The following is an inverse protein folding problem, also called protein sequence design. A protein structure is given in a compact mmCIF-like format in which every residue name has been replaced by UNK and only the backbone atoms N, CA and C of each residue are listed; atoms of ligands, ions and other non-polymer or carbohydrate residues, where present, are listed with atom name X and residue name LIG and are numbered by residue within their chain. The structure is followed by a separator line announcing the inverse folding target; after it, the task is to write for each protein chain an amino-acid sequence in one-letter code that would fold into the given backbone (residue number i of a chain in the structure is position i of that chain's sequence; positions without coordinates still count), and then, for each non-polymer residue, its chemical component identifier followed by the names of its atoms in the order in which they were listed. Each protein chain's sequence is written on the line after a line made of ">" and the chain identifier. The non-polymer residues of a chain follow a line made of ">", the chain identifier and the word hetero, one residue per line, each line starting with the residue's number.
data_IF_616350271474
#
_entry.id   IF_616350271474
#
_cell.length_a   1.000
_cell.length_b   1.000
_cell.length_c   1.000
_cell.angle_alpha   90.00
_cell.angle_beta   90.00
_cell.angle_gamma   90.00
#
_symmetry.space_group_name_H-M   'P 1'
#
loop_
_entity.id
_entity.type
_entity.pdbx_description
1 polymer ?
#
# COMPACT_ATOMS: atom_id res chain seq x y z
N UNK A 1 -53.70 -43.15 -1.30
CA UNK A 1 -53.23 -42.13 -0.30
C UNK A 1 -51.87 -42.21 -0.15
N UNK A 2 -51.33 -41.23 -0.42
CA UNK A 2 -50.55 -40.46 0.12
C UNK A 2 -49.10 -39.23 -0.27
N UNK A 3 -49.96 -38.40 -0.57
CA UNK A 3 -49.72 -36.81 -0.80
C UNK A 3 -48.10 -36.68 -1.27
N UNK A 4 -47.98 -36.36 -2.09
CA UNK A 4 -47.24 -35.04 -2.93
C UNK A 4 -47.25 -34.27 -1.78
N UNK A 5 -46.14 -33.41 -1.51
CA UNK A 5 -45.78 -32.30 -0.65
C UNK A 5 -44.64 -32.17 -0.16
N UNK A 6 -43.35 -31.71 -1.26
CA UNK A 6 -42.19 -31.46 -0.50
C UNK A 6 -41.50 -29.97 -1.18
N UNK A 7 -41.99 -29.23 0.21
CA UNK A 7 -41.43 -27.51 -1.05
C UNK A 7 -40.10 -27.12 -1.49
N UNK A 8 -39.83 -27.00 -2.80
CA UNK A 8 -39.34 -26.32 -3.72
C UNK A 8 -38.46 -25.11 -2.68
N UNK A 9 -37.78 -24.96 -1.42
CA UNK A 9 -37.35 -23.91 -0.87
C UNK A 9 -36.44 -23.09 -1.85
N UNK A 10 -36.33 -22.48 -3.14
CA UNK A 10 -35.86 -21.46 -3.76
C UNK A 10 -35.25 -20.64 -3.20
N UNK A 11 -33.78 -21.11 -2.13
CA UNK A 11 -33.31 -19.87 -1.55
C UNK A 11 -32.55 -19.46 -3.04
N UNK A 12 -33.24 -17.83 -3.17
CA UNK A 12 -32.63 -17.29 -3.86
C UNK A 12 -31.44 -16.57 -3.27
N UNK A 13 -30.09 -16.86 -3.24
CA UNK A 13 -28.85 -16.67 -2.76
C UNK A 13 -28.98 -15.49 -3.84
N UNK A 14 -29.17 -14.29 -3.90
CA UNK A 14 -28.16 -12.80 -4.33
C UNK A 14 -26.78 -13.38 -4.01
N UNK A 15 -26.03 -13.59 -5.00
CA UNK A 15 -24.89 -13.49 -5.17
C UNK A 15 -24.78 -12.64 -5.14
N UNK A 16 -24.08 -11.20 -4.33
CA UNK A 16 -23.48 -10.27 -4.74
C UNK A 16 -22.71 -10.84 -5.81
N UNK A 17 -22.69 -9.99 -6.75
CA UNK A 17 -22.03 -10.15 -7.64
C UNK A 17 -20.98 -9.54 -7.64
N UNK A 18 -19.71 -9.90 -6.97
CA UNK A 18 -18.69 -9.17 -6.85
C UNK A 18 -18.03 -8.16 -8.13
N UNK A 19 -18.60 -6.81 -8.18
CA UNK A 19 -18.09 -6.28 -9.22
C UNK A 19 -16.46 -6.57 -9.66
N UNK A 20 -16.32 -7.07 -10.65
CA UNK A 20 -15.10 -7.08 -11.19
C UNK A 20 -14.21 -6.16 -11.41
N UNK A 21 -13.30 -6.54 -9.88
CA UNK A 21 -12.45 -5.79 -9.56
C UNK A 21 -10.96 -5.87 -10.60
N UNK A 22 -11.23 -4.99 -11.71
CA UNK A 22 -10.30 -4.60 -12.50
C UNK A 22 -9.02 -4.20 -12.26
N UNK A 23 -8.94 -3.19 -10.99
CA UNK A 23 -7.44 -2.85 -10.33
C UNK A 23 -6.50 -4.15 -10.06
N UNK A 24 -5.33 -3.45 -10.78
CA UNK A 24 -4.23 -4.05 -10.52
C UNK A 24 -2.89 -3.18 -10.15
N UNK A 25 -1.90 -4.01 -9.40
CA UNK A 25 -0.85 -3.63 -9.24
C UNK A 25 -0.24 -4.51 -9.67
N UNK A 26 0.73 -4.45 -10.56
CA UNK A 26 1.84 -5.04 -10.44
C UNK A 26 3.12 -4.71 -10.75
N UNK A 27 4.53 -5.51 -9.89
CA UNK A 27 5.70 -4.71 -9.66
C UNK A 27 6.62 -6.13 -9.91
N UNK A 28 7.75 -6.07 -9.75
CA UNK A 28 8.88 -6.81 -9.13
C UNK A 28 9.35 -5.86 -7.88
N UNK A 29 9.22 -6.62 -6.83
CA UNK A 29 10.34 -5.89 -5.46
C UNK A 29 11.24 -7.29 -5.06
N UNK A 30 12.70 -6.63 -5.15
CA UNK A 30 13.99 -7.54 -5.06
C UNK A 30 13.69 -8.89 -6.09
N UNK A 31 13.31 -8.47 -7.26
CA UNK A 31 13.43 -9.50 -8.32
C UNK A 31 12.01 -10.22 -8.19
N UNK A 32 11.15 -10.39 -7.18
CA UNK A 32 10.27 -10.71 -6.84
C UNK A 32 9.26 -10.65 -7.09
N UNK A 33 8.11 -11.10 -7.99
CA UNK A 33 6.87 -10.63 -8.32
C UNK A 33 6.06 -10.22 -7.82
N UNK A 34 5.28 -9.06 -7.49
CA UNK A 34 4.58 -8.39 -6.83
C UNK A 34 3.04 -8.45 -7.39
N UNK A 35 1.98 -8.89 -7.57
CA UNK A 35 0.63 -8.85 -8.06
C UNK A 35 -0.64 -9.00 -7.24
N UNK A 36 -1.23 -7.66 -6.61
CA UNK A 36 -2.10 -7.54 -6.16
C UNK A 36 -3.30 -6.61 -6.51
N UNK A 37 -4.67 -6.19 -6.02
CA UNK A 37 -5.52 -5.34 -6.61
C UNK A 37 -5.77 -4.19 -5.65
N UNK A 38 -5.12 -2.82 -6.30
CA UNK A 38 -4.62 -1.95 -5.46
C UNK A 38 -6.31 -1.12 -5.02
N UNK A 39 -6.56 -0.85 -4.22
CA UNK A 39 -7.44 -0.14 -3.93
C UNK A 39 -7.05 1.98 -2.92
N UNK A 40 -7.69 2.85 -3.23
CA UNK A 40 -7.81 4.15 -2.88
C UNK A 40 -8.20 4.01 -1.47
N UNK A 41 -7.38 4.24 -0.80
CA UNK A 41 -7.57 4.57 0.75
C UNK A 41 -6.84 5.97 1.67
N UNK A 42 -7.43 6.09 2.72
CA UNK A 42 -7.04 7.52 3.18
C UNK A 42 -6.52 6.96 4.61
N UNK A 43 -5.18 7.57 4.70
CA UNK A 43 -4.66 6.97 5.41
C UNK A 43 -3.56 8.66 5.94
N UNK A 44 -3.93 8.72 7.31
CA UNK A 44 -4.15 10.32 8.00
C UNK A 44 -4.62 11.55 6.99
N UNK A 45 -4.30 12.23 6.34
CA UNK A 45 -4.59 13.40 5.46
C UNK A 45 -4.20 13.48 4.01
N UNK A 46 -3.70 12.28 3.64
CA UNK A 46 -3.33 11.61 2.65
C UNK A 46 -4.16 10.14 1.94
N UNK A 47 -4.31 10.37 0.41
CA UNK A 47 -5.20 9.47 -0.45
C UNK A 47 -4.08 8.56 -1.19
N UNK A 48 -3.40 7.32 -0.21
CA UNK A 48 -3.09 6.62 -0.84
C UNK A 48 -3.29 5.29 -1.94
N UNK A 49 -2.38 5.47 -2.55
CA UNK A 49 -2.99 3.52 -3.79
C UNK A 49 -2.39 2.87 -2.92
N UNK A 50 -3.22 1.78 -2.42
CA UNK A 50 -2.22 0.61 -1.35
C UNK A 50 -2.07 -0.42 -2.02
N UNK A 51 -1.72 -1.26 -2.50
CA UNK A 51 -1.99 -2.98 -2.89
C UNK A 51 -0.82 -3.60 -1.89
N UNK A 52 -2.01 -4.66 -1.41
CA UNK A 52 -1.51 -5.82 -0.27
C UNK A 52 -1.51 -7.13 -0.86
N UNK A 53 -0.34 -8.15 0.01
CA UNK A 53 -0.74 -9.32 -0.05
C UNK A 53 -0.53 -10.18 1.29
N UNK A 54 -1.17 -11.44 1.65
CA UNK A 54 -1.30 -11.82 3.07
C UNK A 54 -0.61 -12.72 3.16
N UNK A 55 0.47 -13.41 2.12
CA UNK A 55 1.13 -14.42 2.73
C UNK A 55 2.71 -14.56 1.74
N UNK A 56 3.43 -13.55 2.38
CA UNK A 56 3.33 -12.85 3.82
C UNK A 56 2.41 -11.50 3.94
N UNK A 57 2.86 -10.95 4.95
CA UNK A 57 2.16 -9.59 5.09
C UNK A 57 3.28 -8.69 4.36
N UNK A 58 2.13 -8.15 2.94
CA UNK A 58 3.04 -6.78 2.52
C UNK A 58 2.39 -5.77 1.46
N UNK A 59 2.87 -5.01 2.02
CA UNK A 59 2.22 -3.28 1.16
C UNK A 59 2.96 -3.13 0.33
N UNK A 60 2.67 -2.43 -1.04
CA UNK A 60 2.89 -1.27 -1.60
C UNK A 60 2.10 -0.42 -1.61
N UNK A 61 2.68 1.05 -1.72
CA UNK A 61 1.88 2.26 -0.86
C UNK A 61 2.27 3.56 -1.85
N UNK A 62 1.52 3.99 -2.88
CA UNK A 62 1.97 4.85 -3.70
C UNK A 62 0.99 6.23 -3.16
N UNK A 63 1.55 7.30 -3.06
CA UNK A 63 0.97 8.43 -2.75
C UNK A 63 1.16 9.34 -3.73
N UNK A 64 -0.01 10.46 -4.66
CA UNK A 64 0.39 11.16 -5.08
C UNK A 64 -0.49 12.60 -4.43
N UNK A 65 0.61 13.58 -4.85
CA UNK A 65 0.22 14.91 -4.13
C UNK A 65 0.43 15.85 -4.84
N UNK A 66 -0.20 17.10 -5.12
CA UNK A 66 0.24 18.37 -5.10
C UNK A 66 1.55 18.78 -4.52
N UNK A 67 2.27 19.82 -4.98
CA UNK A 67 3.38 20.83 -4.00
C UNK A 67 2.84 21.24 -2.86
N UNK A 68 1.66 21.40 -2.44
CA UNK A 68 0.42 21.58 -1.36
C UNK A 68 -0.01 21.32 -0.79
N UNK A 69 0.57 20.14 -0.61
CA UNK A 69 -0.62 19.16 0.43
C UNK A 69 -1.41 18.40 -0.48
N UNK A 70 -1.92 18.63 -1.02
CA UNK A 70 -3.59 17.81 -1.39
C UNK A 70 -3.05 17.06 -2.61
N UNK A 71 -4.07 15.79 -2.54
CA UNK A 71 -4.33 15.14 -3.16
C UNK A 71 -3.79 15.41 -4.58
N UNK A 72 -3.40 14.72 -5.88
CA UNK A 72 -3.21 15.25 -7.39
C UNK A 72 -3.58 13.99 -8.07
N UNK A 73 -4.58 13.60 -8.99
CA UNK A 73 -4.52 12.22 -9.43
C UNK A 73 -4.80 12.85 -11.29
N UNK A 74 -4.40 13.88 -11.55
CA UNK A 74 -4.29 14.30 -12.83
C UNK A 74 -2.93 13.34 -13.26
N UNK A 75 -3.54 13.42 -14.78
CA UNK A 75 -2.29 13.09 -15.87
C UNK A 75 -0.70 13.72 -15.81
N UNK A 76 -0.18 12.95 -15.93
CA UNK A 76 1.23 13.59 -15.90
C UNK A 76 2.43 13.05 -15.15
N UNK A 77 3.69 13.49 -15.10
CA UNK A 77 4.87 13.44 -14.58
C UNK A 77 4.82 13.85 -13.32
N UNK A 78 4.99 13.25 -11.73
CA UNK A 78 5.24 13.53 -10.71
C UNK A 78 6.95 13.22 -10.30
N UNK A 79 6.88 13.89 -9.02
CA UNK A 79 8.57 13.41 -8.87
C UNK A 79 8.52 12.57 -7.78
N UNK A 80 9.36 12.09 -7.47
CA UNK A 80 9.79 10.90 -6.71
C UNK A 80 10.08 11.48 -5.35
N UNK A 81 9.82 11.63 -3.78
CA UNK A 81 10.58 12.41 -2.96
C UNK A 81 10.26 12.07 -1.95
N UNK A 82 10.96 12.12 -0.79
CA UNK A 82 11.54 11.38 0.33
C UNK A 82 9.98 11.09 1.24
N UNK A 83 9.81 9.57 1.16
CA UNK A 83 8.09 9.31 1.83
C UNK A 83 7.98 9.76 3.45
N UNK A 84 9.52 9.64 4.21
CA UNK A 84 9.46 10.41 5.87
C UNK A 84 9.10 11.93 5.65
N UNK A 85 9.67 12.91 4.71
CA UNK A 85 9.13 14.23 4.81
C UNK A 85 9.07 14.98 3.26
N UNK A 86 8.03 14.20 2.52
CA UNK A 86 7.71 14.89 1.18
C UNK A 86 7.62 16.46 1.13
N UNK A 87 7.31 17.39 2.04
CA UNK A 87 7.03 18.67 1.65
C UNK A 87 8.58 19.34 2.40
N UNK A 88 9.67 18.87 2.18
CA UNK A 88 10.72 19.66 2.75
C UNK A 88 10.88 20.34 1.74
N UNK A 89 10.57 21.96 2.11
CA UNK A 89 10.83 23.00 1.72
C UNK A 89 11.48 22.98 0.86
N UNK A 90 12.74 23.06 0.64
CA UNK A 90 13.95 23.21 -0.14
C UNK A 90 13.56 21.98 -1.69
N UNK A 91 13.48 20.52 -1.44
CA UNK A 91 13.08 19.97 -2.40
C UNK A 91 12.31 20.22 -3.37
N UNK A 92 10.64 20.75 -2.58
CA UNK A 92 9.48 21.10 -3.24
C UNK A 92 10.07 22.36 -3.98
N UNK A 93 10.55 23.51 -3.45
CA UNK A 93 10.83 24.28 -3.92
C UNK A 93 11.89 24.16 -5.92
N UNK A 94 12.89 23.28 -5.53
CA UNK A 94 13.35 22.88 -6.49
C UNK A 94 13.04 22.46 -7.43
N UNK A 95 11.67 21.45 -7.38
CA UNK A 95 11.18 20.59 -8.87
C UNK A 95 9.73 21.28 -8.69
N UNK A 96 9.14 22.37 -7.97
CA UNK A 96 8.17 23.16 -8.57
C UNK A 96 8.72 24.47 -9.19
N UNK A 97 9.87 25.28 -8.94
CA UNK A 97 10.76 26.41 -10.30
C UNK A 97 10.69 25.46 -11.49
N UNK A 98 11.28 24.26 -11.80
CA UNK A 98 11.27 23.36 -13.03
C UNK A 98 10.32 23.10 -13.84
N UNK A 99 8.76 23.63 -13.29
CA UNK A 99 7.53 23.82 -13.92
C UNK A 99 7.45 22.07 -14.69
N UNK A 100 8.15 20.99 -14.91
CA UNK A 100 8.08 19.97 -15.42
C UNK A 100 7.47 19.01 -14.78
N UNK A 101 7.30 19.03 -13.75
CA UNK A 101 6.31 18.11 -12.85
C UNK A 101 4.62 18.57 -12.25
N UNK A 102 3.90 17.90 -12.18
CA UNK A 102 2.33 17.93 -12.02
C UNK A 102 2.69 18.10 -9.98
N UNK A 103 3.06 17.15 -9.82
CA UNK A 103 3.62 17.17 -8.24
C UNK A 103 4.92 16.39 -8.11
N UNK A 104 4.20 15.67 -6.44
CA UNK A 104 5.17 14.84 -5.84
C UNK A 104 4.71 13.37 -6.12
N UNK A 105 5.49 12.61 -5.50
CA UNK A 105 5.26 11.08 -5.29
C UNK A 105 6.06 10.40 -4.14
N UNK A 106 5.13 9.94 -2.85
CA UNK A 106 5.54 9.01 -1.85
C UNK A 106 5.77 7.63 -2.64
N UNK A 107 6.33 6.76 -2.49
CA UNK A 107 6.48 5.22 -2.10
C UNK A 107 6.61 4.87 -0.92
N UNK A 108 5.81 3.94 -0.50
CA UNK A 108 6.29 2.76 0.44
C UNK A 108 6.50 1.46 0.15
N UNK A 109 7.35 0.45 0.96
CA UNK A 109 7.21 -0.64 0.56
C UNK A 109 6.78 -1.21 2.29
N UNK A 110 5.97 -2.38 2.20
CA UNK A 110 6.48 -3.10 4.08
C UNK A 110 6.27 -4.47 3.57
N UNK A 111 6.76 -4.93 4.51
CA UNK A 111 7.16 -6.60 4.37
C UNK A 111 7.56 -7.29 5.81
N UNK A 112 6.30 -7.90 6.27
CA UNK A 112 6.73 -9.05 7.02
C UNK A 112 7.81 -10.07 6.88
N UNK A 113 8.60 -9.82 8.11
CA UNK A 113 9.82 -10.75 7.56
C UNK A 113 9.75 -11.57 8.85
N UNK A 114 9.27 -11.46 9.93
CA UNK A 114 8.81 -12.82 10.86
C UNK A 114 7.01 -12.53 11.42
N UNK A 115 6.51 -13.74 11.39
CA UNK A 115 4.99 -13.69 11.60
C UNK A 115 4.72 -14.55 13.39
N UNK A 116 3.54 -13.71 13.99
CA UNK A 116 2.92 -12.62 13.69
C UNK A 116 3.11 -11.56 13.85
N UNK A 117 3.45 -10.64 12.81
CA UNK A 117 3.52 -9.06 13.30
C UNK A 117 5.00 -8.47 13.95
N UNK A 118 5.68 -9.21 14.16
CA UNK A 118 7.36 -9.62 15.04
C UNK A 118 8.35 -8.88 14.78
N UNK A 119 8.79 -8.78 13.32
CA UNK A 119 9.38 -7.76 12.73
C UNK A 119 9.26 -7.33 11.30
N UNK A 120 9.48 -6.54 10.34
CA UNK A 120 9.35 -5.70 9.29
C UNK A 120 10.34 -5.58 8.76
N UNK A 121 10.30 -5.33 7.10
CA UNK A 121 11.02 -4.69 6.23
C UNK A 121 10.36 -3.63 5.84
N UNK A 122 11.16 -2.30 5.83
CA UNK A 122 10.25 -1.22 5.09
C UNK A 122 11.35 -0.51 4.42
N UNK A 123 10.86 -0.13 3.38
CA UNK A 123 11.39 0.75 2.25
C UNK A 123 10.29 2.04 1.93
N UNK A 124 11.53 3.12 2.10
CA UNK A 124 10.62 3.87 1.67
C UNK A 124 11.36 5.10 0.78
N UNK A 125 10.75 6.10 -0.68
CA UNK A 125 11.56 6.54 -1.27
C UNK A 125 12.24 7.72 -0.78
N UNK A 126 13.70 8.00 -1.61
CA UNK A 126 13.87 8.89 -1.54
C UNK A 126 13.99 10.46 -2.25
N UNK A 127 14.52 11.29 -2.18
CA UNK A 127 14.82 12.21 -3.02
C UNK A 127 15.96 12.01 -4.05
N UNK A 128 15.93 10.83 -5.04
CA UNK A 128 16.79 10.39 -6.37
C UNK A 128 16.21 11.08 -7.60
N UNK A 129 15.60 12.12 -7.91
CA UNK A 129 15.17 12.67 -9.07
C UNK A 129 14.10 11.18 -9.82
N UNK A 130 14.01 10.43 -9.18
CA UNK A 130 12.69 9.69 -9.99
C UNK A 130 11.42 10.16 -10.41
N UNK A 131 10.97 9.68 -10.80
CA UNK A 131 9.38 9.83 -11.39
C UNK A 131 8.41 8.63 -11.66
N UNK A 132 7.02 8.78 -11.55
CA UNK A 132 5.85 8.40 -11.53
C UNK A 132 5.33 8.92 -12.88
N UNK A 133 5.26 8.79 -13.85
CA UNK A 133 4.04 8.82 -14.82
C UNK A 133 2.68 7.99 -15.07
N UNK A 134 1.36 9.14 -14.48
CA UNK A 134 0.59 8.80 -14.45
C UNK A 134 -0.45 9.49 -16.32
N UNK A 135 -1.38 8.50 -16.49
CA UNK A 135 -2.41 8.78 -17.49
C UNK A 135 -3.25 8.23 -17.16
N UNK A 136 -4.30 8.60 -17.84
CA UNK A 136 -5.95 8.40 -17.82
C UNK A 136 -6.01 7.28 -19.35
N UNK A 137 -6.69 6.15 -18.36
CA UNK A 137 -7.13 4.91 -19.88
C UNK A 137 -8.47 5.73 -20.40
N UNK A 138 -9.01 5.20 -21.38
CA UNK A 138 -10.24 5.68 -22.14
C UNK A 138 -11.48 5.28 -21.48
N UNK A 139 -11.38 4.75 -19.80
CA UNK A 139 -12.39 4.45 -19.18
C UNK A 139 -12.60 5.24 -18.25
N UNK A 140 -11.66 6.45 -17.82
CA UNK A 140 -11.48 7.44 -16.91
C UNK A 140 -10.39 6.02 -15.56
N UNK A 141 -9.72 5.18 -15.97
CA UNK A 141 -8.96 4.77 -15.02
C UNK A 141 -8.02 5.58 -15.08
N UNK A 142 -7.14 5.28 -13.61
CA UNK A 142 -5.70 6.01 -13.57
C UNK A 142 -4.78 4.78 -14.14
N UNK A 143 -3.69 4.92 -14.73
CA UNK A 143 -2.86 4.04 -14.89
C UNK A 143 -1.07 4.88 -14.28
N UNK A 144 -0.47 4.05 -14.13
CA UNK A 144 0.49 4.75 -13.52
C UNK A 144 1.59 3.71 -13.62
N UNK A 145 2.65 4.52 -14.43
CA UNK A 145 3.87 3.08 -14.58
C UNK A 145 5.33 3.69 -13.45
N UNK A 146 5.92 2.90 -13.15
CA UNK A 146 7.49 3.58 -12.05
C UNK A 146 8.49 2.53 -11.84
N UNK A 147 9.03 3.15 -10.97
CA UNK A 147 10.91 2.24 -10.80
C UNK A 147 11.26 2.68 -9.71
N UNK A 148 11.70 2.52 -8.79
CA UNK A 148 12.21 3.28 -7.73
C UNK A 148 13.06 2.66 -6.89
N UNK A 149 14.16 2.93 -6.09
CA UNK A 149 15.01 2.06 -4.87
C UNK A 149 14.83 3.52 -3.96
N UNK A 150 14.09 2.22 -2.88
CA UNK A 150 13.71 2.61 -1.75
C UNK A 150 15.09 1.95 -0.84
N UNK A 151 15.00 3.19 0.06
CA UNK A 151 15.71 3.06 1.25
C UNK A 151 14.81 1.67 2.63
N UNK A 152 16.03 0.72 2.59
CA UNK A 152 15.19 -0.12 3.12
C UNK A 152 15.81 -0.43 4.81
N UNK A 153 14.95 -0.26 5.58
CA UNK A 153 15.10 0.06 6.51
C UNK A 153 14.41 -1.05 7.74
N UNK A 154 15.27 -1.90 8.51
CA UNK A 154 14.59 -3.40 9.77
C UNK A 154 13.99 -2.86 11.21
N UNK A 155 12.59 -3.39 10.99
CA UNK A 155 11.56 -3.28 12.73
C UNK A 155 11.76 -4.64 12.79
N UNK A 156 11.62 -4.58 14.60
CA UNK A 156 11.35 -4.94 15.30
C UNK A 156 10.63 -5.04 16.54
N UNK A 157 9.53 -5.60 16.97
CA UNK A 157 9.29 -5.26 18.59
C UNK A 157 9.33 -5.12 19.70
N UNK A 158 9.30 -4.10 20.35
CA UNK A 158 10.32 -3.62 21.43
C UNK A 158 9.79 -4.73 22.96
N UNK A 159 10.83 -4.91 23.38
CA UNK A 159 10.60 -6.53 24.28
C UNK A 159 9.64 -5.45 25.30
N UNK A 160 9.57 -4.57 25.23
CA UNK A 160 8.81 -4.14 26.44
C UNK A 160 6.81 -3.98 25.92
N UNK A 161 6.45 -4.04 24.73
CA UNK A 161 5.78 -4.23 24.10
C UNK A 161 5.02 -5.50 24.12
N UNK A 162 5.82 -6.48 24.02
CA UNK A 162 5.43 -8.07 24.18
C UNK A 162 5.35 -7.87 25.62
N UNK A 163 6.18 -7.51 26.57
CA UNK A 163 5.84 -7.85 28.44
C UNK A 163 4.69 -7.10 28.56
N UNK A 164 4.48 -6.25 28.03
CA UNK A 164 3.02 -5.16 29.01
C UNK A 164 1.92 -5.57 27.82
N UNK A 165 2.28 -5.80 27.04
CA UNK A 165 1.24 -6.88 26.24
C UNK A 165 0.67 -8.05 26.54
N UNK A 166 1.32 -8.74 26.81
CA UNK A 166 1.21 -10.39 27.13
C UNK A 166 0.55 -10.97 25.97
N UNK A 167 0.11 -12.28 26.23
CA UNK A 167 -0.34 -12.93 25.21
C UNK A 167 -1.63 -11.95 24.59
N UNK A 168 -2.51 -11.36 24.50
CA UNK A 168 -3.26 -10.18 24.40
C UNK A 168 -2.70 -9.61 23.08
N UNK A 169 -1.82 -9.35 23.19
CA UNK A 169 -1.50 -8.35 21.90
C UNK A 169 -0.76 -9.44 20.76
N UNK A 170 -0.56 -11.08 21.04
CA UNK A 170 -0.12 -11.36 20.45
C UNK A 170 -1.64 -12.30 19.43
N UNK A 171 -2.67 -12.67 20.17
CA UNK A 171 -3.71 -12.33 19.89
C UNK A 171 -4.95 -11.35 18.58
N UNK A 172 -4.41 -10.43 19.24
CA UNK A 172 -4.58 -9.00 18.37
C UNK A 172 -4.13 -9.13 17.15
N UNK A 173 -2.93 -9.48 17.01
CA UNK A 173 -1.96 -9.51 16.12
C UNK A 173 -2.60 -11.04 14.79
N UNK A 174 -2.86 -11.88 15.51
CA UNK A 174 -3.50 -12.55 14.72
C UNK A 174 -4.97 -12.23 14.23
N UNK A 175 -5.69 -11.49 15.21
CA UNK A 175 -7.06 -11.24 14.26
C UNK A 175 -6.82 -10.18 13.94
N UNK A 176 -5.81 -8.99 13.70
CA UNK A 176 -5.67 -8.64 12.76
C UNK A 176 -5.25 -9.05 11.50
N UNK A 177 -4.24 -9.90 11.53
CA UNK A 177 -4.08 -10.67 10.61
C UNK A 177 -4.98 -11.12 9.49
N UNK A 178 -6.37 -12.11 10.46
CA UNK A 178 -6.89 -12.47 10.33
C UNK A 178 -8.63 -12.11 9.48
N UNK A 179 -8.38 -10.46 9.87
CA UNK A 179 -9.43 -9.44 9.28
C UNK A 179 -8.93 -8.94 8.17
N UNK A 180 -7.24 -8.75 8.04
CA UNK A 180 -6.93 -8.09 6.66
C UNK A 180 -7.30 -9.42 5.83
N UNK A 181 -6.83 -10.58 6.30
CA UNK A 181 -7.06 -12.00 5.06
C UNK A 181 -8.27 -11.53 4.33
N UNK A 182 -9.22 -11.44 5.47
CA UNK A 182 -10.94 -11.58 4.95
C UNK A 182 -11.43 -10.31 3.89
N UNK A 183 -10.97 -9.25 4.39
CA UNK A 183 -11.79 -8.13 4.29
C UNK A 183 -10.88 -7.59 3.05
N UNK A 184 -9.46 -7.49 2.78
CA UNK A 184 -8.33 -6.94 1.89
C UNK A 184 -7.63 -5.73 2.20
N UNK A 185 -8.41 -5.79 3.49
CA UNK A 185 -8.26 -4.15 4.32
C UNK A 185 -6.80 -4.60 5.01
N UNK A 186 -5.75 -3.57 5.01
CA UNK A 186 -4.91 -3.08 5.67
C UNK A 186 -5.22 -2.18 6.60
N UNK A 187 -5.74 -3.55 8.27
CA UNK A 187 -5.49 -2.92 9.62
C UNK A 187 -3.84 -2.29 9.68
N UNK A 188 -3.62 -1.35 9.15
CA UNK A 188 -2.17 -0.52 9.75
C UNK A 188 -1.30 -1.31 9.68
N UNK A 189 -0.14 -1.80 8.87
CA UNK A 189 0.56 -2.41 8.88
C UNK A 189 1.98 -1.72 9.25
N UNK A 190 2.07 -0.28 9.56
CA UNK A 190 3.17 0.54 9.79
C UNK A 190 3.73 0.09 11.31
N UNK A 191 5.08 -0.08 11.01
CA UNK A 191 5.95 -0.42 12.08
C UNK A 191 5.95 0.63 13.28
N UNK A 192 5.87 1.77 12.30
CA UNK A 192 6.23 3.11 14.01
C UNK A 192 4.89 3.53 14.79
N UNK A 193 5.10 3.92 15.68
CA UNK A 193 4.28 3.91 17.03
C UNK A 193 3.31 3.14 17.41
N UNK A 194 3.39 1.82 16.40
CA UNK A 194 2.75 0.69 16.90
C UNK A 194 3.89 -0.52 17.72
N UNK A 195 4.61 0.26 18.61
CA UNK A 195 5.49 -0.47 19.63
C UNK A 195 6.82 -1.46 19.16
N UNK A 196 7.07 -1.03 18.05
CA UNK A 196 8.47 -1.50 17.13
C UNK A 196 9.02 -0.52 17.25
N UNK A 197 10.49 -1.01 16.87
CA UNK A 197 11.85 -0.08 17.15
C UNK A 197 12.50 -0.68 15.86
N UNK A 198 13.13 0.96 15.39
CA UNK A 198 13.31 0.76 14.10
C UNK A 198 14.96 0.55 14.20
N UNK A 199 15.96 -0.60 13.44
CA UNK A 199 17.28 -1.43 13.52
C UNK A 199 18.11 -0.49 13.15
N UNK A 200 19.44 -0.59 13.43
CA UNK A 200 20.70 0.26 12.88
C UNK A 200 20.86 -0.92 11.43
N UNK A 201 20.59 -1.72 11.03
CA UNK A 201 20.66 -2.49 9.58
C UNK A 201 20.00 -1.54 8.66
N UNK A 202 20.44 -1.60 7.85
CA UNK A 202 19.79 -0.90 6.57
C UNK A 202 20.09 -1.73 5.29
N UNK A 203 19.59 -1.51 4.33
CA UNK A 203 19.39 -2.00 2.61
C UNK A 203 18.65 -0.68 2.00
N UNK A 204 18.65 -1.66 0.54
CA UNK A 204 17.60 -1.09 -0.66
C UNK A 204 17.14 -1.98 -1.07
N UNK A 205 15.44 -1.64 -1.30
CA UNK A 205 14.31 -2.32 -1.63
C UNK A 205 14.04 -1.87 -3.14
N UNK A 206 14.43 -2.86 -4.07
CA UNK A 206 14.00 -2.55 -5.58
C UNK A 206 13.14 -2.88 -6.44
N UNK A 207 12.30 -1.64 -6.35
CA UNK A 207 10.97 -1.91 -7.22
C UNK A 207 11.15 -1.63 -8.71
N UNK A 208 11.04 -2.26 -9.34
CA UNK A 208 10.60 -1.91 -10.93
C UNK A 208 9.25 -2.69 -11.62
N UNK A 209 9.07 -2.26 -12.59
CA UNK A 209 8.14 -2.72 -13.78
C UNK A 209 6.76 -2.37 -13.18
N UNK A 210 6.84 -1.39 -11.95
CA UNK A 210 5.75 -1.02 -11.43
C UNK A 210 4.48 -0.33 -11.96
N UNK A 211 3.35 -0.93 -12.34
CA UNK A 211 2.25 -0.28 -13.02
C UNK A 211 1.10 -0.68 -12.07
N UNK A 212 0.36 0.76 -12.19
CA UNK A 212 -1.02 0.67 -11.50
C UNK A 212 -1.50 0.60 -12.72
N UNK A 213 -3.17 0.39 -12.22
CA UNK A 213 -4.26 -0.02 -12.83
C UNK A 213 -5.62 0.50 -12.28
N UNK A 214 -5.96 1.94 -11.78
CA UNK A 214 -7.34 1.87 -10.55
C UNK A 214 -8.34 2.88 -11.23
N UNK A 215 -9.29 2.31 -11.02
CA UNK A 215 -10.93 2.64 -11.27
C UNK A 215 -10.90 3.66 -10.19
N UNK A 216 -11.10 4.69 -10.74
CA UNK A 216 -11.83 5.80 -9.47
C UNK A 216 -12.96 6.56 -9.23
N UNK A 217 -13.40 5.54 -9.78
CA UNK A 217 -14.98 5.84 -9.81
C UNK A 217 -16.01 4.33 -9.88
#
# INVERSE_FOLDING_TARGET
>A
MRYFFFCLLFFATSAFAQIANDNTLTAQVDGKEFMTQPRRIKIGNFWWITANSIKPDKSLRIWLGSFNGQDALEPGTYVVVDAKDPYKKEYRKKYEDLGKYKGIAAIRYIEETREPRMEYHVGDSGNNDETIVVTTGTDGTLEATFSSKLVGTYWKEKASATVFGGVGRLVNKLEDKAITKTTGYDSDIDPEGNGYKKQSKTDEVVVTNGKVKLKIK
#
